data_IF_093543636974
#
_entry.id   IF_093543636974
#
_cell.length_a   1.000
_cell.length_b   1.000
_cell.length_c   1.000
_cell.angle_alpha   90.00
_cell.angle_beta   90.00
_cell.angle_gamma   90.00
#
_symmetry.space_group_name_H-M   'P 1'
#
loop_
_entity.id
_entity.type
_entity.pdbx_description
1 polymer ?
#
# COMPACT_ATOMS: atom_id res chain seq x y z
N UNK A 1 -12.14 6.15 14.87
CA UNK A 1 -13.02 5.01 14.82
C UNK A 1 -11.58 3.85 14.70
N UNK A 2 -11.69 2.99 15.70
CA UNK A 2 -10.30 2.27 15.47
C UNK A 2 -10.11 1.10 14.63
N UNK A 3 -11.50 0.60 14.00
CA UNK A 3 -11.11 -0.53 12.53
C UNK A 3 -11.04 0.19 11.85
N UNK A 4 -11.47 1.53 11.12
CA UNK A 4 -10.97 2.31 10.20
C UNK A 4 -9.07 2.59 10.15
N UNK A 5 -8.38 2.62 11.52
CA UNK A 5 -7.57 2.86 11.27
C UNK A 5 -6.80 1.40 11.47
N UNK A 6 -6.98 0.54 11.84
CA UNK A 6 -6.58 -0.94 11.89
C UNK A 6 -6.67 -1.23 10.03
N UNK A 7 -7.93 -1.25 9.18
CA UNK A 7 -7.79 -1.06 8.05
C UNK A 7 -6.70 -0.01 7.10
N UNK A 8 -6.64 0.86 7.40
CA UNK A 8 -5.53 1.83 7.14
C UNK A 8 -4.04 1.29 6.82
N UNK A 9 -3.93 0.56 8.50
CA UNK A 9 -2.46 0.16 8.93
C UNK A 9 -2.55 -1.25 7.99
N UNK A 10 -3.71 -1.87 7.48
CA UNK A 10 -3.01 -3.56 6.77
C UNK A 10 -2.89 -2.60 4.99
N UNK A 11 -3.91 -1.78 4.97
CA UNK A 11 -3.73 -1.14 3.59
C UNK A 11 -1.91 -0.58 3.31
N UNK A 12 -1.54 0.15 4.21
CA UNK A 12 -0.45 0.39 3.93
C UNK A 12 0.73 -0.73 4.17
N UNK A 13 0.94 -1.74 5.01
CA UNK A 13 1.37 -2.43 4.47
C UNK A 13 1.75 -3.94 3.12
N UNK A 14 0.42 -3.60 3.04
CA UNK A 14 -0.03 -3.92 1.81
C UNK A 14 0.67 -3.35 0.75
N UNK A 15 0.90 -1.98 0.75
CA UNK A 15 0.81 -1.00 -0.21
C UNK A 15 2.65 -1.35 -0.44
N UNK A 16 3.31 -1.22 0.93
CA UNK A 16 4.79 -1.44 0.65
C UNK A 16 4.77 -2.29 0.20
N UNK A 17 4.79 -3.88 0.60
CA UNK A 17 5.02 -4.97 0.00
C UNK A 17 5.04 -5.00 -1.47
N UNK A 18 3.72 -4.42 -1.92
CA UNK A 18 3.46 -4.73 -3.39
C UNK A 18 3.87 -3.50 -4.68
N UNK A 19 4.15 -2.22 -3.73
CA UNK A 19 5.07 -1.59 -4.23
C UNK A 19 6.45 -1.40 -4.26
N UNK A 20 7.27 -1.51 -2.77
CA UNK A 20 8.55 -1.06 -2.99
C UNK A 20 9.11 -2.54 -3.50
N UNK A 21 8.50 -3.99 -2.99
CA UNK A 21 8.77 -5.26 -3.13
C UNK A 21 9.31 -5.54 -4.12
N UNK A 22 8.28 -4.75 -5.48
CA UNK A 22 8.15 -5.46 -6.37
C UNK A 22 9.17 -4.67 -7.26
N UNK A 23 9.22 -3.14 -7.01
CA UNK A 23 10.74 -2.34 -7.52
C UNK A 23 12.12 -3.49 -7.16
N UNK A 24 12.34 -3.64 -5.81
CA UNK A 24 13.04 -3.97 -5.32
C UNK A 24 13.57 -5.38 -6.26
N UNK A 25 12.49 -6.31 -6.22
CA UNK A 25 12.83 -7.31 -7.11
C UNK A 25 13.06 -7.36 -8.65
N UNK A 26 12.40 -6.10 -9.29
CA UNK A 26 13.23 -5.47 -10.37
C UNK A 26 14.30 -5.68 -10.45
N UNK A 27 14.57 -4.56 -9.49
CA UNK A 27 16.14 -4.13 -9.30
C UNK A 27 16.94 -4.91 -8.99
N UNK A 28 16.99 -5.95 -8.30
CA UNK A 28 18.17 -6.78 -7.47
C UNK A 28 18.05 -7.94 -7.96
N UNK A 29 16.60 -8.52 -8.22
CA UNK A 29 16.71 -9.64 -8.95
C UNK A 29 16.45 -9.68 -10.59
N UNK A 30 16.19 -8.83 -11.21
CA UNK A 30 15.85 -8.70 -12.35
C UNK A 30 14.64 -8.91 -13.31
N UNK A 31 13.75 -9.00 -12.16
CA UNK A 31 12.26 -9.98 -12.98
C UNK A 31 11.59 -8.52 -13.14
N UNK A 32 11.65 -8.32 -14.82
CA UNK A 32 11.30 -7.18 -15.09
C UNK A 32 9.66 -7.18 -15.31
N UNK A 33 8.92 -8.36 -15.32
CA UNK A 33 7.94 -8.54 -15.19
C UNK A 33 6.99 -8.09 -14.79
N UNK A 34 7.06 -7.43 -13.36
CA UNK A 34 6.58 -6.99 -11.99
C UNK A 34 6.24 -5.68 -12.08
N UNK A 35 6.50 -4.63 -13.18
CA UNK A 35 6.43 -3.20 -13.12
C UNK A 35 4.67 -2.89 -13.45
N UNK A 36 3.88 -3.80 -13.46
CA UNK A 36 2.30 -3.54 -13.48
C UNK A 36 1.85 -3.99 -11.87
N UNK A 37 3.10 -4.18 -11.22
CA UNK A 37 2.48 -4.54 -9.49
C UNK A 37 2.93 -3.24 -8.78
N UNK A 38 3.22 -2.39 -9.10
CA UNK A 38 4.20 -1.39 -8.38
C UNK A 38 2.35 -0.37 -8.64
N UNK A 39 1.78 -0.02 -9.80
CA UNK A 39 0.38 0.69 -9.17
C UNK A 39 -0.30 0.18 -8.55
N UNK A 40 -0.48 -1.45 -7.94
CA UNK A 40 -1.62 -2.12 -7.52
C UNK A 40 -0.90 -1.82 -6.14
N UNK A 41 0.10 -1.25 -5.78
CA UNK A 41 0.69 -1.24 -4.32
C UNK A 41 0.41 0.49 -4.20
N UNK A 42 0.31 1.35 -5.02
CA UNK A 42 0.32 2.69 -4.70
C UNK A 42 -1.45 2.83 -4.60
N UNK A 43 -2.25 2.15 -5.41
CA UNK A 43 -3.82 1.93 -5.15
C UNK A 43 -4.06 1.52 -3.47
N UNK A 44 -3.24 0.64 -2.74
CA UNK A 44 -3.91 0.60 -1.87
C UNK A 44 -2.71 1.54 -0.69
N UNK A 45 -2.01 2.27 -1.18
CA UNK A 45 -1.52 3.54 -0.11
C UNK A 45 -2.38 4.93 -0.58
N UNK A 46 -2.71 5.02 -1.33
CA UNK A 46 -4.20 6.10 -2.06
C UNK A 46 -5.25 5.47 -0.67
N UNK A 47 -6.13 4.29 -0.70
CA UNK A 47 -6.78 3.51 0.53
C UNK A 47 -6.40 3.98 1.79
N UNK A 48 -5.29 3.68 1.98
CA UNK A 48 -4.80 3.45 3.08
C UNK A 48 -4.89 5.09 4.06
N UNK A 49 -4.45 6.04 3.17
CA UNK A 49 -4.60 7.62 3.38
C UNK A 49 -6.23 7.89 3.79
N UNK A 50 -7.13 7.44 2.79
CA UNK A 50 -8.47 7.86 2.80
C UNK A 50 -9.16 7.24 4.04
N UNK A 51 -8.71 5.95 4.20
CA UNK A 51 -9.24 5.20 5.66
C UNK A 51 -8.29 5.95 6.67
N UNK A 52 -7.36 6.60 6.64
CA UNK A 52 -6.76 7.14 7.78
C UNK A 52 -7.31 8.49 7.89
N UNK A 53 -7.62 9.16 7.13
CA UNK A 53 -8.20 10.67 7.38
C UNK A 53 -9.67 10.17 7.80
N UNK A 54 -10.44 9.29 7.49
CA UNK A 54 -12.10 8.69 8.03
C UNK A 54 -11.85 8.41 9.30
N UNK A 55 -10.94 7.73 9.84
CA UNK A 55 -10.92 7.43 10.95
C UNK A 55 -10.01 8.70 11.89
N UNK A 56 -9.95 9.58 11.51
CA UNK A 56 -9.09 10.70 12.44
C UNK A 56 -10.35 11.32 12.40
N UNK A 57 -11.46 11.76 11.33
CA UNK A 57 -12.33 12.53 11.25
C UNK A 57 -13.64 12.24 11.81
N UNK A 58 -13.65 10.82 11.47
CA UNK A 58 -15.23 10.39 12.59
C UNK A 58 -14.28 9.56 13.52
N UNK A 59 -13.63 10.09 14.60
CA UNK A 59 -12.82 10.24 15.99
C UNK A 59 -14.11 10.08 16.28
#
# INVERSE_FOLDING_TARGET
>A
NPAMAQLAAWAFVIGILLFSGSLYAIVLLGVKNLGFITPIGGVFFLIGWVLLVLAAIRK
#
